data_IF_393094734199
#
_entry.id   IF_393094734199
#
_cell.length_a   1.000
_cell.length_b   1.000
_cell.length_c   1.000
_cell.angle_alpha   90.00
_cell.angle_beta   90.00
_cell.angle_gamma   90.00
#
_symmetry.space_group_name_H-M   'P 1'
#
loop_
_entity.id
_entity.type
_entity.pdbx_description
1 polymer ?
#
# COMPACT_ATOMS: atom_id res chain seq x y z
N UNK A 1 -1.31 -1.74 12.27
CA UNK A 1 -0.46 -1.30 11.96
C UNK A 1 -0.40 -1.60 10.25
N UNK A 2 -0.42 -0.84 9.58
CA UNK A 2 -0.09 -1.37 8.09
C UNK A 2 1.28 -0.96 8.07
N UNK A 3 1.92 -1.85 7.16
CA UNK A 3 3.07 -2.13 6.56
C UNK A 3 3.56 -2.92 5.22
N UNK A 4 3.59 -1.97 4.21
CA UNK A 4 3.62 -2.51 2.67
C UNK A 4 5.09 -2.72 2.39
N UNK A 5 5.65 -3.51 1.49
CA UNK A 5 6.77 -3.80 0.74
C UNK A 5 6.28 -3.39 -0.55
N UNK A 6 7.13 -2.13 -1.02
CA UNK A 6 6.85 -2.13 -2.45
C UNK A 6 7.25 -2.70 -3.26
N UNK A 7 6.64 -2.19 -4.67
CA UNK A 7 6.74 -3.41 -5.60
C UNK A 7 8.47 -3.95 -5.66
N UNK A 8 8.94 -3.12 -6.06
CA UNK A 8 10.40 -2.84 -6.21
C UNK A 8 11.11 -3.53 -5.35
N UNK A 9 10.39 -4.13 -3.66
CA UNK A 9 11.19 -4.81 -3.04
C UNK A 9 12.40 -4.24 -2.12
N UNK A 10 12.65 -2.57 -2.07
CA UNK A 10 13.58 -1.79 -2.15
C UNK A 10 12.93 -0.74 -0.78
N UNK A 11 12.00 -0.87 -0.47
CA UNK A 11 11.40 -0.02 0.66
C UNK A 11 10.25 -0.84 1.66
N UNK A 12 10.49 -1.09 2.95
CA UNK A 12 9.19 -1.18 3.75
C UNK A 12 9.20 0.15 4.04
N UNK A 13 7.32 0.24 4.26
CA UNK A 13 7.01 2.00 4.49
C UNK A 13 5.72 1.54 5.90
N UNK A 14 5.86 1.97 6.91
CA UNK A 14 4.57 2.27 7.17
C UNK A 14 3.87 3.57 7.01
N UNK A 15 2.48 2.13 6.25
CA UNK A 15 0.96 3.76 5.40
C UNK A 15 0.30 3.72 6.79
N UNK A 16 0.06 5.10 6.28
CA UNK A 16 -1.58 5.80 6.53
C UNK A 16 -2.93 5.19 6.22
N UNK A 17 -2.49 5.46 5.01
CA UNK A 17 -3.39 5.57 3.94
C UNK A 17 -3.23 5.00 2.76
N UNK A 18 -4.23 3.94 2.27
CA UNK A 18 -3.60 3.32 1.09
C UNK A 18 -5.03 4.38 -0.27
N UNK A 19 -4.60 4.26 -1.19
CA UNK A 19 -5.70 4.91 -2.18
C UNK A 19 -5.08 4.52 -4.12
N UNK A 20 -6.10 3.65 -4.84
CA UNK A 20 -5.60 3.76 -6.00
C UNK A 20 -5.71 5.12 -6.79
N UNK A 21 -4.93 5.64 -7.71
CA UNK A 21 -5.03 6.34 -8.79
C UNK A 21 -4.47 6.06 -9.92
N UNK A 22 -5.50 6.11 -10.80
CA UNK A 22 -5.47 5.10 -12.02
C UNK A 22 -5.18 3.90 -12.35
N UNK A 23 -3.91 3.17 -12.31
CA UNK A 23 -3.06 1.45 -12.22
C UNK A 23 -2.19 1.90 -11.09
N UNK A 24 -2.48 2.99 -10.54
CA UNK A 24 -1.16 3.19 -9.36
C UNK A 24 -1.40 2.84 -8.36
N UNK A 25 -0.89 2.34 -7.27
CA UNK A 25 -0.85 2.61 -5.94
C UNK A 25 -0.10 3.44 -4.59
N UNK A 26 -0.85 4.66 -4.50
CA UNK A 26 0.35 5.34 -3.57
C UNK A 26 -0.87 5.10 -2.09
N UNK A 27 0.16 5.54 -1.23
CA UNK A 27 0.51 4.85 0.32
C UNK A 27 0.61 6.35 0.83
N UNK A 28 -0.13 6.74 1.94
CA UNK A 28 0.20 8.49 2.65
C UNK A 28 1.78 7.62 3.73
N UNK A 29 2.60 7.84 3.68
CA UNK A 29 3.61 7.94 4.90
C UNK A 29 3.81 8.97 5.65
N UNK A 30 3.93 8.80 7.24
CA UNK A 30 4.31 9.97 8.25
C UNK A 30 5.57 9.89 8.27
N UNK A 31 6.48 10.95 7.99
CA UNK A 31 8.18 11.45 8.21
C UNK A 31 8.29 11.90 9.41
N UNK A 32 7.01 12.95 9.99
CA UNK A 32 7.28 13.77 10.98
C UNK A 32 5.89 14.47 11.53
N UNK A 33 5.70 14.84 12.58
CA UNK A 33 4.98 14.52 12.91
C UNK A 33 3.34 16.02 12.75
N UNK A 34 3.92 16.57 11.46
CA UNK A 34 2.71 17.32 10.41
C UNK A 34 3.43 16.96 9.00
N UNK A 35 4.45 16.03 8.72
CA UNK A 35 4.71 15.87 7.24
C UNK A 35 4.72 14.17 6.48
N UNK A 36 3.17 14.71 5.94
CA UNK A 36 2.60 14.04 5.23
C UNK A 36 2.99 13.52 3.65
N UNK A 37 3.91 12.74 3.30
CA UNK A 37 3.95 12.44 1.87
C UNK A 37 3.61 10.80 1.27
N UNK A 38 3.27 11.42 0.03
CA UNK A 38 2.45 10.37 -0.85
C UNK A 38 3.91 9.80 -0.95
N UNK A 39 3.90 8.09 -1.48
CA UNK A 39 4.62 7.12 -1.75
C UNK A 39 4.08 6.23 -3.15
N UNK A 40 4.42 5.95 -3.91
CA UNK A 40 4.18 5.06 -5.30
C UNK A 40 4.50 3.55 -4.40
N UNK A 41 3.67 2.95 -3.75
CA UNK A 41 3.98 1.73 -3.26
C UNK A 41 4.10 0.54 -4.90
N UNK A 42 3.24 0.62 -5.51
CA UNK A 42 3.67 -0.26 -7.01
C UNK A 42 2.25 0.02 -8.08
N UNK A 43 2.73 0.00 -9.13
CA UNK A 43 2.19 0.39 -10.18
C UNK A 43 1.45 -0.81 -11.60
N UNK A 44 0.60 -1.03 -11.67
CA UNK A 44 0.02 -2.23 -12.64
C UNK A 44 -0.58 -1.50 -13.76
N UNK A 45 -0.86 -2.57 -14.54
CA UNK A 45 -1.24 -2.17 -16.34
C UNK A 45 -2.42 -2.17 -16.35
N UNK A 46 -3.28 -2.20 -15.25
CA UNK A 46 -5.13 -1.89 -15.42
C UNK A 46 -5.45 -1.43 -13.69
N UNK A 47 -6.32 -0.53 -13.97
CA UNK A 47 -6.99 -0.12 -12.81
C UNK A 47 -8.16 -1.26 -11.84
N UNK A 48 -8.46 -2.11 -12.57
CA UNK A 48 -9.46 -3.29 -12.29
C UNK A 48 -8.40 -4.36 -11.24
N UNK A 49 -7.07 -4.28 -11.47
CA UNK A 49 -5.71 -4.70 -10.54
C UNK A 49 -5.84 -3.98 -9.39
N UNK A 50 -5.06 -3.07 -9.57
CA UNK A 50 -5.01 -1.97 -8.80
C UNK A 50 -6.16 -1.66 -7.43
N UNK A 51 -7.59 -2.15 -8.45
CA UNK A 51 -8.50 -2.28 -7.15
C UNK A 51 -8.57 -3.52 -6.54
N UNK A 52 -8.27 -4.89 -7.18
CA UNK A 52 -8.09 -6.27 -6.57
C UNK A 52 -7.35 -5.96 -5.16
N UNK A 53 -5.77 -4.99 -5.62
CA UNK A 53 -4.39 -5.30 -5.04
C UNK A 53 -5.30 -4.20 -3.05
N UNK A 54 -6.00 -3.77 -3.14
CA UNK A 54 -6.68 -2.56 -2.27
C UNK A 54 -7.60 -3.85 -1.73
N UNK A 55 -8.60 -4.43 -2.19
CA UNK A 55 -9.16 -5.23 -1.63
C UNK A 55 -9.01 -5.92 -0.85
N UNK A 56 -7.28 -6.84 -1.29
CA UNK A 56 -6.68 -7.75 -0.29
C UNK A 56 -5.73 -7.19 0.40
N UNK A 57 -5.38 -6.19 0.79
CA UNK A 57 -5.20 -5.18 1.86
C UNK A 57 -6.17 -5.32 2.80
N UNK A 58 -7.72 -4.70 2.08
CA UNK A 58 -8.93 -4.60 3.03
C UNK A 58 -9.04 -6.14 3.91
N UNK A 59 -8.79 -6.92 3.08
CA UNK A 59 -9.08 -8.38 3.46
C UNK A 59 -8.40 -9.20 4.50
N UNK A 60 -6.90 -8.93 4.69
CA UNK A 60 -5.89 -8.83 5.62
C UNK A 60 -5.83 -7.85 6.78
N UNK A 61 -6.43 -6.89 6.51
CA UNK A 61 -6.77 -6.06 7.51
C UNK A 61 -7.74 -6.95 8.93
N UNK A 62 -8.42 -6.91 7.83
CA UNK A 62 -10.00 -7.79 8.59
C UNK A 62 -9.21 -9.05 8.99
N UNK A 63 -8.20 -9.43 8.90
CA UNK A 63 -8.20 -10.79 9.53
C UNK A 63 -7.08 -10.61 10.87
N UNK A 64 -6.29 -9.36 10.31
CA UNK A 64 -5.35 -8.93 11.50
C UNK A 64 -5.53 -7.78 12.66
N UNK A 65 -5.99 -7.90 14.11
CA UNK A 65 -6.22 -6.83 14.83
C UNK A 65 -4.94 -6.06 14.95
N UNK A 66 -3.82 -6.03 15.09
CA UNK A 66 -2.54 -5.65 15.61
C UNK A 66 -1.45 -4.97 14.58
N UNK A 67 -0.97 -5.77 13.46
CA UNK A 67 0.86 -5.39 12.91
C UNK A 67 0.35 -6.53 11.00
N UNK A 68 -0.05 -5.41 10.48
CA UNK A 68 -0.49 -6.29 9.02
C UNK A 68 1.21 -6.10 8.18
N UNK A 69 1.58 -6.85 7.35
CA UNK A 69 2.43 -6.66 6.72
C UNK A 69 2.30 -7.14 5.20
N UNK A 70 2.00 -6.35 4.05
CA UNK A 70 1.66 -6.79 2.88
C UNK A 70 2.66 -6.66 1.98
N UNK A 71 3.12 -7.87 0.98
CA UNK A 71 3.77 -7.08 -0.16
C UNK A 71 3.16 -7.00 -1.32
N UNK A 72 3.54 -5.63 -1.91
CA UNK A 72 2.49 -5.22 -3.26
C UNK A 72 3.43 -6.55 -4.48
N UNK A 73 2.29 -7.05 -5.06
CA UNK A 73 2.39 -8.26 -6.23
C UNK A 73 3.42 -7.74 -7.39
N UNK A 74 4.22 -8.29 -8.09
CA UNK A 74 4.53 -7.45 -9.05
C UNK A 74 3.92 -7.48 -10.76
N UNK A 75 3.05 -8.57 -10.33
CA UNK A 75 2.04 -8.04 -11.20
C UNK A 75 0.47 -8.29 -11.29
#
# INVERSE_FOLDING_TARGET
MLWIITQNKKDLVNVKEVRVIDNRIEGVINRSFFVFWNKVLGGYNSNERATEIIKEIYEKLEISNTVTTFSMPEK
#
